data_IF_501169383036
#
_entry.id   IF_501169383036
#
_cell.length_a   1.000
_cell.length_b   1.000
_cell.length_c   1.000
_cell.angle_alpha   90.00
_cell.angle_beta   90.00
_cell.angle_gamma   90.00
#
_symmetry.space_group_name_H-M   'P 1'
#
loop_
_entity.id
_entity.type
_entity.pdbx_description
1 polymer ?
#
# COMPACT_ATOMS: atom_id res chain seq x y z
N UNK A 1 0.43 11.01 -26.43
CA UNK A 1 1.62 11.32 -25.84
C UNK A 1 2.42 10.72 -24.74
N UNK A 2 3.92 10.30 -24.73
CA UNK A 2 4.58 9.18 -23.90
C UNK A 2 5.36 10.37 -22.72
N UNK A 3 4.90 10.31 -22.20
CA UNK A 3 5.17 11.17 -20.51
C UNK A 3 6.34 10.34 -19.94
N UNK A 4 7.56 10.73 -20.49
CA UNK A 4 8.96 11.05 -19.95
C UNK A 4 8.95 10.16 -18.44
N UNK A 5 10.06 9.42 -18.26
CA UNK A 5 9.84 8.59 -16.60
C UNK A 5 10.57 9.44 -15.62
N UNK A 6 11.54 10.44 -16.73
CA UNK A 6 11.95 11.61 -15.77
C UNK A 6 10.77 12.38 -14.79
N UNK A 7 9.87 12.88 -15.25
CA UNK A 7 8.71 13.61 -14.82
C UNK A 7 7.99 12.79 -13.67
N UNK A 8 8.47 11.45 -14.04
CA UNK A 8 7.76 10.67 -12.49
C UNK A 8 8.14 10.94 -11.10
N UNK A 9 7.17 11.41 -9.96
CA UNK A 9 7.74 11.43 -8.93
C UNK A 9 7.35 10.94 -7.95
N UNK A 10 6.14 10.17 -8.03
CA UNK A 10 5.60 8.88 -7.48
C UNK A 10 5.79 7.54 -8.50
N UNK A 11 5.43 6.28 -7.36
CA UNK A 11 5.47 5.16 -7.63
C UNK A 11 3.98 4.77 -6.94
N UNK A 12 2.64 4.20 -7.28
CA UNK A 12 1.55 3.46 -6.52
C UNK A 12 1.37 2.09 -6.86
N UNK A 13 0.93 1.33 -6.16
CA UNK A 13 0.39 -0.03 -6.30
C UNK A 13 -0.89 -0.13 -5.37
N UNK A 14 -1.61 -1.30 -5.45
CA UNK A 14 -3.27 -1.49 -4.88
C UNK A 14 -3.11 -2.88 -4.34
N UNK A 15 -2.67 -3.74 -3.88
CA UNK A 15 -3.93 -4.66 -3.32
C UNK A 15 -5.54 -4.96 -3.12
N UNK A 16 -5.68 -5.81 -4.00
CA UNK A 16 -6.97 -5.93 -4.10
C UNK A 16 -7.82 -7.32 -3.43
N UNK A 17 -8.80 -7.22 -3.41
CA UNK A 17 -9.95 -8.40 -2.70
C UNK A 17 -11.13 -8.14 -2.98
N UNK A 18 -11.59 -9.26 -3.58
CA UNK A 18 -13.05 -9.46 -3.76
C UNK A 18 -14.43 -9.55 -2.70
N UNK A 19 -15.50 -8.69 -2.61
CA UNK A 19 -16.23 -9.29 -1.92
C UNK A 19 -17.26 -8.67 -2.51
N UNK A 20 -18.58 -8.97 -2.08
CA UNK A 20 -19.80 -8.71 -2.69
C UNK A 20 -20.45 -9.21 -4.10
N UNK A 21 -20.00 -10.21 -4.87
CA UNK A 21 -20.27 -11.04 -5.96
C UNK A 21 -19.12 -10.66 -6.79
N UNK A 22 -17.54 -10.77 -6.62
CA UNK A 22 -16.44 -10.30 -7.11
C UNK A 22 -16.40 -8.67 -7.97
N UNK A 23 -16.67 -8.02 -6.60
CA UNK A 23 -16.68 -6.82 -6.47
C UNK A 23 -15.21 -6.20 -6.07
N UNK A 24 -14.44 -5.80 -6.30
CA UNK A 24 -12.81 -5.27 -6.34
C UNK A 24 -12.98 -4.24 -5.06
N UNK A 25 -12.09 -4.38 -3.56
CA UNK A 25 -12.19 -3.36 -2.82
C UNK A 25 -10.59 -3.35 -2.79
N UNK A 26 -9.62 -2.20 -2.61
CA UNK A 26 -8.78 -2.53 -2.08
C UNK A 26 -8.75 -2.69 -0.85
N UNK A 27 -7.56 -3.54 -0.25
CA UNK A 27 -7.24 -3.99 1.09
C UNK A 27 -5.85 -3.21 1.71
N UNK A 28 -4.99 -2.88 0.71
CA UNK A 28 -4.05 -2.00 1.32
C UNK A 28 -3.38 -1.41 -0.43
N UNK A 29 -3.34 0.12 0.03
CA UNK A 29 -2.68 1.13 -0.56
C UNK A 29 -1.15 1.49 -0.26
N UNK A 30 0.20 1.48 -1.39
CA UNK A 30 1.25 1.24 -0.82
C UNK A 30 1.67 2.53 -2.01
N UNK A 31 2.39 3.77 -1.56
CA UNK A 31 2.60 4.77 -2.42
C UNK A 31 4.42 4.77 -2.10
N UNK A 32 5.45 4.85 -3.01
CA UNK A 32 6.76 5.30 -2.42
C UNK A 32 7.14 6.83 -3.75
N UNK A 33 7.96 7.34 -2.93
CA UNK A 33 8.58 8.89 -4.04
C UNK A 33 9.93 7.83 -4.93
N UNK A 34 9.92 8.42 -5.82
CA UNK A 34 10.87 8.26 -7.02
C UNK A 34 12.28 9.48 -6.70
N UNK A 35 12.96 8.79 -6.08
CA UNK A 35 13.83 8.95 -5.53
C UNK A 35 15.18 9.54 -7.05
N UNK A 36 16.07 10.65 -7.57
CA UNK A 36 16.84 10.85 -7.92
C UNK A 36 17.84 10.13 -7.60
N UNK A 37 18.83 10.28 -9.23
CA UNK A 37 19.76 8.97 -8.74
C UNK A 37 21.15 9.65 -7.98
N UNK A 38 21.49 8.57 -6.47
CA UNK A 38 22.44 9.39 -5.57
C UNK A 38 21.85 9.93 -4.15
N UNK A 39 21.10 10.20 -4.51
CA UNK A 39 20.01 10.06 -3.07
C UNK A 39 19.66 8.68 -2.28
N UNK A 40 20.32 8.71 -1.00
CA UNK A 40 19.85 7.67 -0.20
C UNK A 40 18.45 7.03 -0.20
N UNK A 41 18.19 5.61 0.08
CA UNK A 41 16.81 5.10 -0.02
C UNK A 41 16.15 5.66 1.59
N UNK A 42 16.52 5.78 2.51
CA UNK A 42 16.04 6.21 3.66
C UNK A 42 16.08 7.59 3.48
N UNK A 43 15.97 8.70 2.82
CA UNK A 43 14.98 9.53 2.63
C UNK A 43 13.83 9.64 1.50
N UNK A 44 13.57 8.12 1.14
CA UNK A 44 12.37 8.26 0.41
C UNK A 44 11.26 8.28 1.13
N UNK A 45 10.55 8.94 1.01
CA UNK A 45 9.03 8.97 1.10
C UNK A 45 8.17 7.96 0.81
N UNK A 46 7.56 7.29 1.88
CA UNK A 46 6.65 6.23 1.31
C UNK A 46 5.32 6.17 2.57
N UNK A 47 4.13 5.70 1.82
CA UNK A 47 3.00 5.79 2.77
C UNK A 47 2.43 3.83 2.29
N UNK A 48 2.05 3.86 3.32
CA UNK A 48 1.06 2.07 3.21
C UNK A 48 0.19 2.00 4.09
N UNK A 49 -1.32 1.89 3.36
CA UNK A 49 -1.88 2.50 4.42
C UNK A 49 -2.87 0.76 4.06
N UNK A 50 -3.60 0.11 4.59
CA UNK A 50 -4.52 -0.67 5.08
C UNK A 50 -6.06 -0.19 5.00
N UNK A 51 -7.09 -1.30 4.42
CA UNK A 51 -8.42 -0.60 4.04
C UNK A 51 -9.78 -1.95 5.02
N UNK A 52 -10.13 -1.10 5.43
CA UNK A 52 -10.98 -2.11 6.78
C UNK A 52 -12.42 -2.53 5.51
N UNK A 53 -11.70 -3.53 5.66
CA UNK A 53 -13.73 -3.76 4.82
C UNK A 53 -14.26 -5.00 5.46
N UNK A 54 -14.15 -4.77 6.97
CA UNK A 54 -14.89 -5.88 7.55
C UNK A 54 -16.53 -6.02 7.76
N UNK A 55 -17.00 -4.99 6.92
CA UNK A 55 -18.43 -4.57 6.89
C UNK A 55 -18.83 -5.27 5.56
N UNK A 56 -18.14 -5.54 4.90
CA UNK A 56 -17.86 -5.86 3.36
C UNK A 56 -18.67 -8.01 3.41
N UNK A 57 -19.52 -8.37 2.17
CA UNK A 57 -20.00 -9.90 2.67
C UNK A 57 -18.81 -10.44 1.36
N UNK A 58 -17.98 -11.44 1.97
CA UNK A 58 -17.33 -12.15 1.28
C UNK A 58 -18.04 -13.49 1.24
N UNK A 59 -18.58 -13.57 -0.14
CA UNK A 59 -19.44 -14.65 -0.69
C UNK A 59 -18.66 -15.55 -1.03
N UNK A 60 -19.07 -17.24 -0.87
CA UNK A 60 -18.20 -18.42 -1.09
C UNK A 60 -17.47 -18.28 -2.60
N UNK A 61 -17.99 -17.99 -3.64
CA UNK A 61 -16.83 -17.73 -4.57
C UNK A 61 -15.62 -16.71 -4.73
N UNK A 62 -15.75 -15.35 -4.05
CA UNK A 62 -14.37 -14.63 -3.82
C UNK A 62 -13.72 -15.04 -2.89
N UNK A 63 -14.02 -16.66 -2.26
CA UNK A 63 -12.79 -16.54 -0.97
C UNK A 63 -11.56 -17.54 -1.65
N UNK A 64 -11.62 -18.46 -2.95
CA UNK A 64 -11.17 -18.91 -3.36
C UNK A 64 -9.84 -17.66 -4.12
N UNK A 65 -10.57 -17.09 -4.64
CA UNK A 65 -9.36 -15.67 -5.37
C UNK A 65 -8.68 -14.87 -4.44
N UNK A 66 -9.46 -14.95 -2.66
CA UNK A 66 -9.17 -13.68 -1.92
C UNK A 66 -7.81 -14.73 -0.97
N UNK A 67 -8.46 -16.05 -1.30
CA UNK A 67 -7.06 -16.63 -0.22
C UNK A 67 -5.97 -17.24 -1.21
N UNK A 68 -5.46 -17.11 -2.57
CA UNK A 68 -4.82 -16.58 -3.59
C UNK A 68 -4.18 -15.51 -3.42
N UNK A 69 -4.83 -14.21 -3.26
CA UNK A 69 -3.87 -13.08 -3.49
C UNK A 69 -3.40 -12.80 -2.18
N UNK A 70 -4.15 -13.03 -1.10
CA UNK A 70 -3.43 -13.45 0.59
C UNK A 70 -2.12 -14.10 0.44
N UNK A 71 -2.21 -15.26 -0.10
CA UNK A 71 -1.00 -16.29 0.27
C UNK A 71 0.22 -15.29 -0.77
N UNK A 72 -0.35 -15.08 -2.23
CA UNK A 72 0.90 -15.05 -3.36
C UNK A 72 1.11 -13.52 -3.47
N UNK A 73 0.23 -12.74 -3.52
CA UNK A 73 0.37 -11.26 -3.85
C UNK A 73 0.58 -10.14 -2.14
N UNK A 74 -0.14 -10.03 -1.15
CA UNK A 74 -0.51 -9.22 -0.62
C UNK A 74 0.48 -9.81 1.07
N UNK A 75 -0.05 -10.89 1.21
CA UNK A 75 1.14 -11.53 2.01
C UNK A 75 -0.15 -10.82 3.48
N UNK A 76 -1.23 -10.44 3.44
CA UNK A 76 -1.88 -10.29 4.21
C UNK A 76 -3.03 -11.53 5.16
N UNK A 77 -2.77 -11.46 6.48
CA UNK A 77 -3.55 -12.43 7.44
C UNK A 77 -4.70 -12.63 7.06
N UNK A 78 -5.24 -14.36 7.16
CA UNK A 78 -6.46 -14.47 7.09
C UNK A 78 -7.40 -13.71 8.06
N UNK A 79 -8.67 -12.98 7.38
CA UNK A 79 -9.41 -11.98 8.96
C UNK A 79 -8.46 -11.02 8.63
N UNK A 80 -7.95 -10.40 8.12
CA UNK A 80 -6.94 -9.08 8.57
C UNK A 80 -8.16 -8.08 8.19
N UNK A 81 -7.88 -6.96 9.15
CA UNK A 81 -8.47 -6.01 9.61
C UNK A 81 -7.64 -4.64 9.22
N UNK A 82 -8.64 -4.43 8.38
CA UNK A 82 -7.79 -2.82 7.58
C UNK A 82 -7.66 -1.41 9.08
N UNK A 83 -6.70 -0.94 9.00
CA UNK A 83 -6.71 -0.17 10.32
C UNK A 83 -7.32 1.25 10.07
N UNK A 84 -8.01 1.50 8.55
CA UNK A 84 -9.32 2.79 7.98
C UNK A 84 -9.72 2.42 7.31
N UNK A 85 -11.32 3.27 7.50
CA UNK A 85 -12.14 3.45 6.12
C UNK A 85 -11.45 3.24 4.63
N UNK A 86 -12.06 3.02 4.01
CA UNK A 86 -11.44 3.21 2.30
C UNK A 86 -11.36 4.68 2.08
N UNK A 87 -12.05 5.50 2.38
CA UNK A 87 -12.54 6.56 2.40
C UNK A 87 -11.35 8.05 3.40
N UNK A 88 -10.95 7.14 4.37
CA UNK A 88 -9.71 7.79 4.95
C UNK A 88 -8.66 7.33 4.15
N UNK A 89 -8.07 5.91 4.00
CA UNK A 89 -7.01 5.44 3.31
C UNK A 89 -7.04 6.24 1.99
N UNK A 90 -7.92 6.47 1.15
CA UNK A 90 -8.14 7.46 -0.25
C UNK A 90 -7.39 8.67 0.84
N UNK A 91 -8.07 9.45 1.40
CA UNK A 91 -7.85 10.83 1.67
C UNK A 91 -6.63 10.97 2.31
N UNK A 92 -5.71 10.08 3.02
CA UNK A 92 -4.64 9.96 3.18
C UNK A 92 -3.45 9.83 2.19
N UNK A 93 -3.76 9.16 1.02
CA UNK A 93 -2.97 8.72 -0.20
C UNK A 93 -3.15 10.00 -1.07
N UNK A 94 -4.27 11.22 -1.26
CA UNK A 94 -4.40 12.02 -2.37
C UNK A 94 -3.82 13.05 -1.29
N UNK A 95 -3.26 13.29 -0.15
CA UNK A 95 -2.47 14.05 1.01
C UNK A 95 -1.24 13.99 0.21
N UNK A 96 -0.94 12.67 0.22
CA UNK A 96 0.20 12.03 0.43
C UNK A 96 1.02 12.53 -0.84
N UNK A 97 0.15 12.11 -2.17
CA UNK A 97 0.72 12.48 -3.37
C UNK A 97 0.57 13.64 -3.76
N UNK A 98 -0.20 14.93 -3.25
CA UNK A 98 -0.52 16.28 -3.76
C UNK A 98 -0.35 16.27 -4.93
N UNK A 99 0.07 17.13 -5.79
CA UNK A 99 0.02 17.37 -7.31
C UNK A 99 0.90 16.76 -8.41
N UNK A 100 1.83 15.54 -7.59
CA UNK A 100 2.78 14.82 -7.57
C UNK A 100 2.35 14.05 -9.25
N UNK A 101 2.99 13.62 -10.36
CA UNK A 101 3.04 12.34 -11.09
C UNK A 101 2.83 11.29 -10.34
N UNK A 102 1.70 10.73 -10.40
CA UNK A 102 1.92 9.35 -9.69
C UNK A 102 2.09 8.42 -11.48
N UNK A 103 3.21 7.11 -10.77
CA UNK A 103 2.60 6.24 -12.14
C UNK A 103 2.47 4.93 -11.04
N UNK A 104 2.03 4.21 -12.10
CA UNK A 104 1.49 2.64 -12.17
C UNK A 104 1.19 1.74 -12.52
N UNK A 105 1.46 0.21 -12.27
CA UNK A 105 1.09 -0.50 -13.20
C UNK A 105 -0.10 -0.84 -13.37
N UNK A 106 -0.39 -1.32 -14.58
CA UNK A 106 -1.78 -1.73 -15.23
C UNK A 106 -2.84 -0.63 -15.26
N UNK A 107 -3.31 -0.51 -16.04
CA UNK A 107 -5.21 0.34 -16.70
C UNK A 107 -5.72 0.19 -15.06
N UNK A 108 -6.32 -0.72 -14.14
CA UNK A 108 -7.26 -0.80 -13.64
C UNK A 108 -6.59 -0.27 -12.25
N UNK A 109 -5.42 -0.30 -12.07
CA UNK A 109 -4.81 0.88 -11.33
C UNK A 109 -5.14 2.46 -11.33
N UNK A 110 -4.47 2.57 -12.56
CA UNK A 110 -4.79 3.96 -13.46
C UNK A 110 -6.07 4.40 -12.96
N UNK A 111 -7.11 3.69 -13.62
CA UNK A 111 -8.72 4.13 -13.17
C UNK A 111 -8.49 4.94 -11.60
N UNK A 112 -8.50 4.16 -11.27
CA UNK A 112 -8.39 3.99 -9.29
C UNK A 112 -8.01 5.17 -8.86
N UNK A 113 -6.94 5.47 -9.15
CA UNK A 113 -5.97 6.49 -8.62
C UNK A 113 -6.77 7.59 -9.50
N UNK A 114 -7.09 8.05 -10.91
CA UNK A 114 -7.36 9.22 -11.38
C UNK A 114 -9.01 9.38 -11.04
N UNK A 115 -9.59 8.38 -10.55
CA UNK A 115 -10.81 8.54 -9.81
C UNK A 115 -11.07 10.02 -8.67
N UNK A 116 -9.92 9.19 -8.16
CA UNK A 116 -9.26 9.98 -6.74
C UNK A 116 -8.72 11.48 -7.17
N UNK A 117 -8.55 11.96 -8.16
CA UNK A 117 -8.15 13.40 -8.56
C UNK A 117 -7.16 13.21 -8.85
N UNK A 118 -5.99 12.03 -9.00
CA UNK A 118 -4.72 12.29 -8.84
C UNK A 118 -4.20 12.17 -10.46
N UNK A 119 -3.52 13.15 -10.85
CA UNK A 119 -2.60 13.12 -12.26
C UNK A 119 -1.58 11.77 -12.27
N UNK A 120 -2.16 10.51 -13.21
CA UNK A 120 -1.67 9.24 -13.36
C UNK A 120 -1.13 8.81 -14.93
N UNK A 121 -0.17 8.21 -14.71
CA UNK A 121 0.39 7.67 -16.08
C UNK A 121 0.35 5.61 -15.85
N UNK A 122 0.38 5.58 -16.96
CA UNK A 122 0.38 3.62 -16.64
C UNK A 122 2.22 3.55 -17.20
N UNK A 123 2.73 2.43 -16.07
CA UNK A 123 3.94 1.63 -16.77
C UNK A 123 3.52 0.75 -17.55
N UNK A 124 3.93 0.97 -18.87
CA UNK A 124 4.09 -0.18 -19.87
C UNK A 124 5.01 -0.97 -19.49
N UNK A 125 6.37 -1.09 -18.18
CA UNK A 125 6.26 -1.83 -17.82
C UNK A 125 7.41 -1.55 -16.34
N UNK A 126 7.98 -2.48 -15.34
CA UNK A 126 8.32 -2.67 -14.36
C UNK A 126 9.31 -2.14 -14.24
N UNK A 127 9.55 -0.51 -13.92
CA UNK A 127 10.53 0.65 -13.63
C UNK A 127 12.21 -0.26 -12.98
N UNK A 128 13.28 -0.20 -13.60
CA UNK A 128 14.19 -0.74 -12.95
C UNK A 128 14.32 -0.72 -11.05
N UNK A 129 13.73 0.42 -10.48
CA UNK A 129 14.26 0.92 -9.86
C UNK A 129 13.29 0.86 -8.38
N UNK A 130 12.04 0.13 -8.71
CA UNK A 130 10.63 -0.20 -8.23
C UNK A 130 11.72 -1.08 -6.44
N UNK A 131 11.36 -0.86 -5.58
CA UNK A 131 12.15 -1.37 -4.10
C UNK A 131 11.57 -2.89 -4.67
N UNK A 132 12.11 -3.80 -5.07
CA UNK A 132 11.58 -5.43 -4.61
C UNK A 132 11.13 -5.19 -3.35
N UNK A 133 10.25 -6.64 -2.56
CA UNK A 133 9.93 -6.72 -1.74
C UNK A 133 10.81 -6.83 -0.43
N UNK A 134 12.27 -7.08 -0.70
CA UNK A 134 13.30 -7.43 -0.26
C UNK A 134 13.94 -5.88 -0.05
N UNK A 135 14.07 -5.15 -0.77
CA UNK A 135 14.35 -3.96 -0.45
C UNK A 135 13.76 -2.51 0.65
N UNK A 136 12.28 -3.06 1.22
CA UNK A 136 11.74 -2.82 1.98
C UNK A 136 12.20 -2.57 3.30
N UNK A 137 11.80 -1.28 4.35
CA UNK A 137 12.35 -1.91 5.98
C UNK A 137 11.97 -2.86 6.67
N UNK A 138 12.03 -3.40 7.44
CA UNK A 138 11.76 -4.46 8.06
C UNK A 138 10.24 -3.30 8.85
N UNK A 139 10.32 -2.88 9.27
CA UNK A 139 8.58 -1.91 9.58
C UNK A 139 7.77 -2.47 8.59
N UNK A 140 7.83 -2.47 7.57
CA UNK A 140 6.69 -2.93 6.81
C UNK A 140 6.58 -4.31 6.92
N UNK A 141 7.22 -5.16 7.17
CA UNK A 141 7.34 -6.71 7.45
C UNK A 141 6.49 -7.14 9.07
N UNK A 142 6.71 -6.32 9.60
CA UNK A 142 6.45 -6.09 11.40
C UNK A 142 5.78 -4.90 11.67
N UNK A 143 4.53 -4.81 11.73
CA UNK A 143 3.83 -3.67 13.11
C UNK A 143 4.23 -4.35 14.10
N UNK A 144 5.28 -3.02 14.47
CA UNK A 144 5.78 -3.19 15.65
C UNK A 144 4.69 -3.56 16.96
N UNK A 145 4.70 -4.69 17.58
CA UNK A 145 3.94 -4.36 18.43
C UNK A 145 3.99 -3.88 20.25
N UNK A 146 2.85 -2.93 19.84
CA UNK A 146 3.34 -1.70 20.80
C UNK A 146 2.65 -2.27 22.29
N UNK A 147 3.68 -3.34 22.80
CA UNK A 147 3.69 -3.96 23.88
C UNK A 147 5.20 -4.23 24.49
N UNK A 148 5.97 -3.17 24.45
CA UNK A 148 6.76 -3.43 25.45
C UNK A 148 7.17 -2.03 25.76
N UNK A 149 6.59 -1.82 26.96
CA UNK A 149 6.58 -0.38 27.70
C UNK A 149 8.00 -1.19 28.99
N UNK A 150 8.88 -1.03 28.91
CA UNK A 150 10.19 -1.16 29.94
C UNK A 150 10.29 0.24 30.89
N UNK A 151 10.76 0.11 31.92
CA UNK A 151 10.57 -0.17 33.29
C UNK A 151 10.50 0.56 34.21
N UNK A 152 9.66 0.05 35.44
CA UNK A 152 9.73 0.67 36.37
C UNK A 152 10.93 -0.37 37.46
N UNK A 153 11.77 0.40 37.57
CA UNK A 153 12.74 -0.03 39.21
C UNK A 153 11.83 0.60 40.44
N UNK A 154 11.75 0.10 41.48
CA UNK A 154 12.66 -0.16 42.68
C UNK A 154 11.67 -1.28 43.74
N UNK A 155 12.35 -1.94 44.17
CA UNK A 155 13.22 -2.27 45.63
C UNK A 155 13.44 -3.52 46.17
N UNK A 156 14.66 -4.00 46.08
CA UNK A 156 14.85 -5.13 47.20
C UNK A 156 15.71 -4.45 48.28
N UNK A 157 15.26 -4.47 49.11
CA UNK A 157 15.45 -4.14 51.08
C UNK A 157 14.71 -4.67 51.90
N UNK A 158 15.00 -5.77 52.36
CA UNK A 158 15.99 -6.80 53.32
C UNK A 158 15.43 -8.12 53.10
#
# INVERSE_FOLDING_TARGET
>A
MTTPVRDVEMVGHVHWLQYENDIRFPAEIGLSEVLTFGIPEDRRRAILTSVDNTGRIEYAKDRPVNKVVRRNISHLPFGYEGLHTKEEAERKIVRFVQDKLLAVKGHDQKVYFEILGLTVVELKSVLPCCPKYADLPDEVFHPKDLAAIPPQNTIQAR
#
